data_IF_772233919941
#
_entry.id   IF_772233919941
#
_cell.length_a   1.000
_cell.length_b   1.000
_cell.length_c   1.000
_cell.angle_alpha   90.00
_cell.angle_beta   90.00
_cell.angle_gamma   90.00
#
_symmetry.space_group_name_H-M   'P 1'
#
loop_
_entity.id
_entity.type
_entity.pdbx_description
1 polymer ?
#
# COMPACT_ATOMS: atom_id res chain seq x y z
N UNK A 1 18.26 2.78 -6.60
CA UNK A 1 18.14 1.04 -7.39
C UNK A 1 19.53 1.15 -6.43
N UNK A 2 20.64 1.27 -6.97
CA UNK A 2 22.35 0.86 -6.26
C UNK A 2 22.11 0.52 -5.21
N UNK A 3 21.66 1.66 -4.19
CA UNK A 3 21.29 1.78 -2.12
C UNK A 3 20.84 0.29 -2.04
N UNK A 4 19.23 0.30 -2.55
CA UNK A 4 18.44 -1.16 -2.63
C UNK A 4 19.31 -2.72 -2.73
N UNK A 5 20.13 -2.43 -3.86
CA UNK A 5 20.95 -3.28 -4.20
C UNK A 5 22.20 -3.90 -3.19
N UNK A 6 22.68 -3.03 -2.15
CA UNK A 6 23.39 -2.82 -1.11
C UNK A 6 22.93 -3.56 0.27
N UNK A 7 21.92 -3.10 0.44
CA UNK A 7 21.24 -3.55 1.38
C UNK A 7 20.11 -4.77 1.42
N UNK A 8 20.31 -5.18 0.07
CA UNK A 8 19.33 -6.38 -0.42
C UNK A 8 20.41 -7.87 -0.16
N UNK A 9 22.32 -7.41 -0.15
CA UNK A 9 23.10 -8.07 0.28
C UNK A 9 22.98 -9.59 1.28
N UNK A 10 22.42 -9.43 2.28
CA UNK A 10 22.07 -9.80 3.01
C UNK A 10 21.13 -10.45 3.24
N UNK A 11 20.23 -10.38 2.05
CA UNK A 11 18.94 -11.81 1.46
C UNK A 11 19.69 -12.38 0.07
N UNK A 12 20.76 -11.98 -0.87
CA UNK A 12 21.45 -12.81 -1.54
C UNK A 12 21.49 -14.28 -1.18
N UNK A 13 21.77 -14.60 -0.55
CA UNK A 13 21.80 -16.60 -0.04
C UNK A 13 20.37 -17.44 -0.32
N UNK A 14 19.27 -16.10 -0.42
CA UNK A 14 17.70 -16.51 -0.34
C UNK A 14 17.59 -17.18 -1.35
N UNK A 15 18.27 -16.36 -2.56
CA UNK A 15 17.30 -15.85 -3.48
C UNK A 15 17.96 -17.64 -5.25
N UNK A 16 17.22 -17.63 -5.80
CA UNK A 16 17.00 -18.80 -6.38
C UNK A 16 18.73 -18.89 -7.70
N UNK A 17 18.88 -19.43 -8.18
CA UNK A 17 20.28 -19.40 -8.71
C UNK A 17 20.25 -18.92 -9.59
N UNK A 18 19.33 -18.60 -10.67
CA UNK A 18 19.06 -17.31 -12.05
C UNK A 18 19.29 -16.61 -12.05
N UNK A 19 18.42 -15.96 -10.53
CA UNK A 19 18.09 -15.04 -9.97
C UNK A 19 19.49 -14.35 -9.45
N UNK A 20 19.99 -15.26 -8.51
CA UNK A 20 21.65 -14.35 -8.08
C UNK A 20 22.32 -14.46 -8.88
N UNK A 21 22.45 -15.27 -10.00
CA UNK A 21 23.62 -14.82 -11.04
C UNK A 21 23.21 -13.80 -11.90
N UNK A 22 22.02 -13.31 -12.13
CA UNK A 22 21.88 -12.33 -12.67
C UNK A 22 22.34 -10.87 -11.93
N UNK A 23 22.27 -11.25 -10.90
CA UNK A 23 22.20 -10.18 -9.68
C UNK A 23 23.34 -10.08 -9.53
N UNK A 24 24.62 -11.19 -9.62
CA UNK A 24 25.93 -11.18 -9.84
C UNK A 24 26.70 -10.29 -10.82
N UNK A 25 26.07 -10.41 -12.06
CA UNK A 25 26.50 -9.97 -13.51
C UNK A 25 25.90 -8.50 -13.16
N UNK A 26 25.08 -8.19 -13.13
CA UNK A 26 24.54 -6.80 -12.61
C UNK A 26 25.67 -6.54 -11.14
N UNK A 27 25.80 -6.89 -10.24
CA UNK A 27 26.86 -6.37 -9.18
C UNK A 27 28.42 -5.77 -10.00
N UNK A 28 28.76 -7.35 -10.70
CA UNK A 28 29.75 -6.85 -11.10
C UNK A 28 29.88 -5.60 -12.13
N UNK A 29 29.27 -5.19 -13.27
CA UNK A 29 28.78 -4.72 -13.91
C UNK A 29 29.03 -3.23 -13.60
N UNK A 30 27.95 -2.83 -12.36
CA UNK A 30 27.97 -1.58 -11.40
C UNK A 30 30.21 -1.30 -10.85
N UNK A 31 30.49 -2.48 -10.70
CA UNK A 31 32.25 -2.09 -10.14
C UNK A 31 32.59 -2.02 -11.83
N UNK A 32 33.01 -2.78 -12.59
CA UNK A 32 33.22 -2.54 -13.46
C UNK A 32 32.83 -0.99 -14.40
N UNK A 33 31.54 -0.92 -14.56
CA UNK A 33 31.45 0.48 -15.47
C UNK A 33 31.79 2.13 -14.71
N UNK A 34 31.85 1.83 -13.38
CA UNK A 34 32.16 2.63 -12.30
C UNK A 34 30.85 3.19 -11.84
N UNK A 35 30.04 2.66 -11.35
CA UNK A 35 28.52 3.52 -11.26
C UNK A 35 28.86 3.24 -9.60
N UNK A 36 29.52 2.80 -9.11
CA UNK A 36 30.10 3.20 -7.41
C UNK A 36 31.36 3.54 -7.14
N UNK A 37 31.56 4.64 -6.61
CA UNK A 37 32.87 5.33 -6.44
C UNK A 37 32.90 4.93 -4.66
N UNK A 38 34.77 5.63 -4.27
CA UNK A 38 34.99 5.83 -3.10
C UNK A 38 33.97 4.96 -1.62
N UNK A 39 33.41 5.11 -0.94
CA UNK A 39 32.72 4.26 0.31
C UNK A 39 32.16 3.21 0.03
N UNK A 40 31.05 3.18 -1.30
CA UNK A 40 30.30 2.81 -1.91
C UNK A 40 31.15 1.61 -2.88
N UNK A 41 32.15 1.99 -3.50
CA UNK A 41 32.81 1.00 -4.26
C UNK A 41 34.00 0.16 -3.08
N UNK A 42 34.46 0.49 -1.95
CA UNK A 42 34.81 -0.37 -0.85
C UNK A 42 33.65 -1.39 -0.74
N UNK A 43 32.66 -0.84 -0.22
CA UNK A 43 31.57 -1.80 0.24
C UNK A 43 31.39 -3.20 -0.75
N UNK A 44 30.97 -2.77 -2.37
CA UNK A 44 31.70 -3.60 -3.34
C UNK A 44 32.54 -4.34 -3.37
N UNK A 45 33.79 -4.19 -3.69
CA UNK A 45 34.61 -4.84 -3.25
C UNK A 45 34.45 -6.00 -1.98
N UNK A 46 34.45 -5.27 -1.04
CA UNK A 46 34.17 -6.22 -0.24
C UNK A 46 33.50 -7.36 0.50
N UNK A 47 32.08 -7.37 -0.36
CA UNK A 47 30.99 -8.00 -0.44
C UNK A 47 31.05 -9.17 -1.77
N UNK A 48 31.86 -8.96 -2.51
CA UNK A 48 32.35 -9.52 -3.49
C UNK A 48 33.54 -10.70 -2.66
N UNK A 49 34.26 -10.41 -2.24
CA UNK A 49 35.36 -11.29 -1.27
C UNK A 49 34.59 -11.71 0.28
N UNK A 50 33.56 -11.42 0.40
CA UNK A 50 33.07 -11.81 1.59
C UNK A 50 31.80 -13.14 1.36
N UNK A 51 31.78 -13.30 -0.13
CA UNK A 51 31.47 -13.91 -1.15
C UNK A 51 31.85 -15.15 -1.33
N UNK A 52 33.55 -15.02 -1.91
CA UNK A 52 34.35 -16.02 -2.71
C UNK A 52 34.88 -16.75 -1.41
N UNK A 53 34.60 -16.00 -0.16
CA UNK A 53 35.09 -16.61 1.28
C UNK A 53 34.05 -17.74 1.68
N UNK A 54 33.36 -17.70 1.17
CA UNK A 54 32.22 -19.05 0.98
C UNK A 54 32.55 -20.66 0.43
N UNK A 55 32.45 -21.51 0.93
CA UNK A 55 32.98 -22.75 0.46
C UNK A 55 32.47 -22.69 -0.93
N UNK A 56 33.14 -23.56 -2.01
CA UNK A 56 33.19 -23.58 -3.49
C UNK A 56 31.90 -23.71 -3.70
N UNK A 57 31.21 -24.97 -2.89
CA UNK A 57 29.58 -25.80 -3.54
C UNK A 57 28.78 -24.56 -2.83
N UNK A 58 28.73 -23.36 -2.57
CA UNK A 58 27.70 -21.79 -2.34
C UNK A 58 27.52 -21.56 -3.52
N UNK A 59 26.12 -21.00 -3.39
CA UNK A 59 25.24 -20.32 -4.05
C UNK A 59 25.81 -18.69 -4.34
N UNK A 60 26.79 -18.29 -2.92
CA UNK A 60 27.55 -16.64 -2.97
C UNK A 60 29.05 -17.36 -3.73
N UNK A 61 29.59 -18.26 -3.25
CA UNK A 61 31.14 -18.53 -4.22
C UNK A 61 30.57 -18.08 -5.61
N UNK A 62 29.61 -18.94 -6.37
CA UNK A 62 29.33 -19.04 -7.46
C UNK A 62 29.04 -17.11 -7.49
N UNK A 63 28.90 -16.76 -6.82
CA UNK A 63 27.83 -14.90 -7.11
C UNK A 63 29.56 -13.99 -7.24
N UNK A 64 30.23 -14.71 -6.51
CA UNK A 64 31.23 -13.74 -6.15
C UNK A 64 32.11 -14.24 -7.60
N UNK A 65 32.44 -15.34 -8.08
CA UNK A 65 33.47 -15.60 -8.92
C UNK A 65 32.82 -14.97 -10.21
N UNK A 66 31.22 -14.86 -10.59
CA UNK A 66 30.25 -14.50 -11.54
C UNK A 66 30.55 -12.82 -11.39
N UNK A 67 30.39 -12.11 -10.21
CA UNK A 67 30.50 -10.92 -10.07
C UNK A 67 31.96 -10.41 -10.44
N UNK A 68 33.01 -11.22 -9.78
CA UNK A 68 35.00 -10.50 -9.92
C UNK A 68 35.48 -10.71 -11.87
N UNK A 69 34.51 -11.70 -12.34
CA UNK A 69 34.89 -12.12 -13.95
C UNK A 69 34.26 -10.79 -14.89
N UNK A 70 32.94 -10.36 -14.42
CA UNK A 70 32.52 -8.94 -14.95
C UNK A 70 33.36 -7.33 -15.03
N UNK A 71 34.44 -7.47 -13.60
CA UNK A 71 35.44 -6.56 -13.70
C UNK A 71 36.98 -6.69 -13.47
N UNK A 72 37.15 -8.09 -13.80
CA UNK A 72 38.38 -8.61 -14.21
C UNK A 72 39.52 -7.82 -14.40
N UNK A 73 39.25 -6.94 -15.68
CA UNK A 73 40.05 -6.05 -16.28
C UNK A 73 40.54 -4.84 -15.70
N UNK A 74 39.67 -4.25 -14.15
CA UNK A 74 39.66 -3.48 -13.39
C UNK A 74 40.77 -3.98 -12.02
N UNK A 75 41.10 -5.37 -11.61
CA UNK A 75 41.54 -5.91 -11.18
C UNK A 75 43.14 -5.03 -10.44
N UNK A 76 44.05 -4.75 -11.68
CA UNK A 76 44.79 -3.89 -12.02
C UNK A 76 44.70 -2.41 -11.05
N UNK A 77 43.44 -2.08 -10.67
CA UNK A 77 43.64 -0.50 -10.08
C UNK A 77 43.41 -1.07 -9.07
N UNK A 78 43.61 -2.24 -7.75
CA UNK A 78 43.31 -2.42 -6.73
C UNK A 78 44.09 -3.43 -6.25
N UNK A 79 45.55 -3.55 -6.51
CA UNK A 79 46.63 -4.47 -6.10
C UNK A 79 46.79 -4.92 -4.48
N UNK A 80 46.09 -4.21 -3.26
CA UNK A 80 45.75 -4.29 -2.37
C UNK A 80 44.61 -5.67 -2.12
N UNK A 81 43.84 -5.17 -3.09
CA UNK A 81 42.36 -6.13 -3.28
C UNK A 81 42.65 -7.72 -3.41
N UNK A 82 43.87 -7.81 -4.51
CA UNK A 82 44.01 -8.91 -5.22
C UNK A 82 45.73 -9.87 -4.15
N UNK A 83 46.09 -9.10 -3.86
CA UNK A 83 46.76 -9.51 -2.52
C UNK A 83 46.18 -10.39 -1.22
N UNK A 84 44.88 -9.41 -1.02
CA UNK A 84 43.74 -10.23 0.15
C UNK A 84 43.13 -11.11 -0.60
N UNK A 85 42.87 -11.61 -2.15
CA UNK A 85 42.36 -12.52 -2.77
C UNK A 85 43.07 -13.98 -3.28
N UNK A 86 44.72 -13.48 -3.07
CA UNK A 86 45.69 -14.91 -2.98
C UNK A 86 46.04 -15.48 -1.68
N UNK A 87 45.38 -14.69 -0.58
CA UNK A 87 45.67 -15.25 0.61
C UNK A 87 44.51 -16.04 1.42
N UNK A 88 44.01 -16.47 0.25
CA UNK A 88 42.39 -17.00 0.44
C UNK A 88 42.75 -18.86 0.54
N UNK A 89 42.42 -19.64 1.23
CA UNK A 89 42.42 -20.92 1.31
C UNK A 89 42.12 -21.66 0.59
N UNK A 90 40.46 -21.11 -0.36
CA UNK A 90 40.24 -21.53 -1.60
C UNK A 90 40.23 -20.71 -2.97
N UNK A 91 41.58 -20.46 -3.16
CA UNK A 91 42.12 -19.31 -3.86
C UNK A 91 42.62 -20.27 -5.48
N UNK A 92 42.61 -21.75 -5.13
CA UNK A 92 43.06 -22.50 -5.90
C UNK A 92 41.58 -23.24 -6.76
N UNK A 93 40.28 -23.03 -6.27
CA UNK A 93 39.05 -23.18 -6.61
C UNK A 93 38.50 -21.76 -7.42
N UNK A 94 39.69 -21.52 -7.64
CA UNK A 94 38.75 -19.84 -8.71
C UNK A 94 39.10 -20.54 -9.86
N UNK A 95 38.30 -20.15 -11.44
CA UNK A 95 39.09 -19.64 -12.49
C UNK A 95 40.22 -20.20 -13.09
N UNK A 96 40.94 -20.62 -13.46
CA UNK A 96 42.38 -20.40 -13.66
C UNK A 96 42.62 -18.69 -14.52
N UNK A 97 41.57 -18.35 -15.44
CA UNK A 97 41.22 -16.98 -16.16
C UNK A 97 41.18 -15.81 -14.84
N UNK A 98 41.02 -16.65 -14.07
CA UNK A 98 41.08 -15.27 -12.84
C UNK A 98 41.63 -15.65 -11.96
N UNK A 99 42.62 -16.31 -11.69
CA UNK A 99 43.71 -16.57 -10.59
C UNK A 99 44.23 -15.20 -11.67
N UNK A 100 44.97 -15.94 -13.12
CA UNK A 100 45.53 -14.98 -13.62
C UNK A 100 45.55 -13.67 -13.48
N UNK A 101 44.43 -12.87 -14.07
CA UNK A 101 44.31 -11.90 -13.53
C UNK A 101 44.43 -10.96 -12.39
N UNK A 102 43.95 -11.79 -11.42
CA UNK A 102 44.47 -11.83 -9.83
C UNK A 102 46.12 -11.58 -9.34
N UNK A 103 46.52 -12.49 -9.81
CA UNK A 103 48.47 -12.46 -9.58
C UNK A 103 48.82 -11.40 -10.66
N UNK A 104 48.22 -10.87 -11.87
CA UNK A 104 49.06 -9.85 -12.34
C UNK A 104 48.16 -8.38 -11.90
N UNK A 105 47.08 -8.77 -11.42
CA UNK A 105 46.42 -7.87 -10.34
C UNK A 105 47.29 -6.80 -9.32
N UNK A 106 47.45 -7.84 -8.73
CA UNK A 106 48.39 -8.19 -7.43
C UNK A 106 50.03 -7.31 -7.69
N UNK A 107 50.32 -6.83 -8.93
CA UNK A 107 51.22 -6.31 -9.44
C UNK A 107 50.85 -5.11 -10.37
N UNK A 108 49.86 -4.55 -10.08
CA UNK A 108 48.95 -3.78 -10.98
C UNK A 108 49.35 -3.76 -12.57
N UNK A 109 49.36 -5.10 -13.21
CA UNK A 109 49.63 -5.52 -14.51
C UNK A 109 48.34 -6.12 -15.43
N UNK A 110 48.52 -6.16 -16.22
CA UNK A 110 47.37 -7.10 -17.00
C UNK A 110 48.04 -8.24 -17.84
N UNK A 111 47.02 -9.41 -17.56
CA UNK A 111 47.99 -10.61 -18.16
C UNK A 111 48.09 -10.57 -19.75
N UNK A 112 49.07 -11.01 -20.54
CA UNK A 112 49.01 -10.35 -21.76
C UNK A 112 47.99 -11.58 -22.82
N UNK A 113 47.16 -10.45 -23.53
CA UNK A 113 45.68 -11.40 -24.44
C UNK A 113 46.98 -12.25 -25.32
N UNK A 114 47.02 -13.43 -24.73
CA UNK A 114 47.51 -14.36 -25.93
C UNK A 114 47.32 -15.80 -26.04
N UNK A 115 45.97 -16.27 -26.43
CA UNK A 115 45.53 -17.67 -26.89
C UNK A 115 44.97 -17.67 -28.00
N UNK A 116 44.80 -18.30 -29.64
CA UNK A 116 44.29 -18.06 -30.43
C UNK A 116 42.76 -18.73 -30.08
N UNK A 117 41.74 -18.14 -30.19
CA UNK A 117 40.00 -18.75 -30.21
C UNK A 117 39.78 -19.66 -31.71
N UNK A 118 40.01 -21.19 -31.46
CA UNK A 118 40.26 -21.44 -33.22
C UNK A 118 38.57 -20.93 -33.72
N UNK A 119 38.96 -20.99 -34.97
CA UNK A 119 37.53 -20.61 -35.80
C UNK A 119 36.60 -21.37 -35.94
N UNK A 120 35.79 -21.77 -35.93
CA UNK A 120 34.07 -22.82 -36.71
C UNK A 120 33.24 -21.68 -37.40
N UNK A 121 33.98 -21.46 -38.47
CA UNK A 121 32.97 -21.30 -39.82
C UNK A 121 32.21 -22.17 -40.70
N UNK A 122 31.29 -22.11 -41.67
CA UNK A 122 31.16 -23.44 -42.72
C UNK A 122 30.98 -24.74 -41.81
N UNK A 123 30.01 -25.22 -42.62
CA UNK A 123 28.35 -24.90 -43.52
C UNK A 123 27.38 -25.67 -44.09
N UNK A 124 26.16 -25.44 -44.37
CA UNK A 124 25.55 -26.46 -45.46
C UNK A 124 24.85 -27.73 -45.13
N UNK A 125 23.35 -27.42 -44.99
CA UNK A 125 22.48 -28.10 -45.50
C UNK A 125 22.14 -29.68 -45.21
N UNK A 126 20.39 -29.66 -44.96
CA UNK A 126 19.75 -30.96 -45.82
C UNK A 126 19.66 -32.26 -45.66
N UNK A 127 18.86 -32.88 -46.19
CA UNK A 127 17.01 -33.42 -45.33
C UNK A 127 17.05 -34.27 -44.96
N UNK A 128 15.37 -34.55 -44.42
CA UNK A 128 14.51 -35.39 -44.30
C UNK A 128 14.35 -36.65 -43.54
N UNK A 129 12.71 -37.11 -43.72
CA UNK A 129 12.15 -38.40 -43.77
C UNK A 129 12.06 -39.02 -41.69
N UNK A 130 10.59 -38.69 -41.81
CA UNK A 130 9.95 -39.65 -41.10
C UNK A 130 9.95 -40.98 -41.63
N UNK A 131 9.52 -41.93 -40.88
CA UNK A 131 8.16 -42.37 -40.71
C UNK A 131 7.10 -43.01 -39.28
N UNK A 132 6.29 -43.60 -39.24
CA UNK A 132 5.74 -44.40 -38.44
C UNK A 132 5.16 -45.48 -38.53
N UNK A 133 4.54 -46.73 -37.49
CA UNK A 133 4.05 -46.36 -36.40
C UNK A 133 4.45 -47.25 -35.33
N UNK A 134 3.09 -47.93 -34.46
CA UNK A 134 2.08 -48.40 -33.99
C UNK A 134 2.16 -48.84 -33.03
N UNK A 135 0.90 -48.33 -32.15
CA UNK A 135 0.41 -48.94 -30.63
C UNK A 135 1.43 -49.47 -29.64
N UNK A 136 0.87 -49.92 -27.97
CA UNK A 136 -0.46 -50.32 -27.86
C UNK A 136 -0.83 -49.63 -26.52
N UNK A 137 -2.24 -49.19 -25.52
CA UNK A 137 -2.41 -49.01 -24.55
C UNK A 137 -2.31 -50.01 -23.61
N UNK A 138 -2.75 -50.31 -22.16
CA UNK A 138 -3.89 -50.73 -21.68
C UNK A 138 -4.88 -50.09 -21.02
N UNK A 139 -6.16 -50.13 -20.79
CA UNK A 139 -7.17 -49.70 -19.91
C UNK A 139 -7.49 -50.40 -18.87
N UNK A 140 -7.84 -49.81 -17.49
CA UNK A 140 -9.17 -50.49 -16.90
C UNK A 140 -9.45 -49.05 -15.79
N UNK A 141 -10.64 -49.03 -15.06
CA UNK A 141 -11.19 -47.52 -14.49
C UNK A 141 -11.45 -47.53 -13.02
N UNK A 142 -11.56 -46.16 -12.40
CA UNK A 142 -13.24 -46.19 -11.97
C UNK A 142 -14.10 -45.04 -11.21
N UNK A 143 -14.80 -44.63 -11.57
CA UNK A 143 -16.23 -43.81 -10.55
C UNK A 143 -15.67 -42.48 -10.32
N UNK A 144 -16.91 -41.92 -10.58
CA UNK A 144 -17.32 -40.51 -10.25
C UNK A 144 -17.71 -40.07 -9.05
N UNK A 145 -17.43 -39.43 -8.01
CA UNK A 145 -18.23 -39.12 -6.90
C UNK A 145 -18.44 -37.33 -6.91
N UNK A 146 -19.63 -36.68 -6.80
CA UNK A 146 -19.49 -35.15 -6.69
C UNK A 146 -20.27 -34.71 -5.45
N UNK A 147 -20.03 -34.05 -4.78
CA UNK A 147 -20.40 -33.28 -3.15
C UNK A 147 -20.20 -32.04 -3.14
N UNK A 148 -21.51 -31.00 -3.41
CA UNK A 148 -21.54 -29.70 -3.04
C UNK A 148 -21.24 -29.81 -1.58
N UNK A 149 -20.56 -28.86 -0.73
CA UNK A 149 -20.74 -28.11 0.29
C UNK A 149 -21.21 -26.58 0.43
N UNK A 150 -22.39 -26.87 1.14
CA UNK A 150 -23.28 -25.58 1.59
C UNK A 150 -22.92 -25.13 3.08
N UNK A 151 -22.73 -23.83 2.85
CA UNK A 151 -22.94 -22.91 4.34
C UNK A 151 -23.83 -22.62 5.70
N UNK A 152 -24.05 -23.15 6.42
CA UNK A 152 -24.59 -22.72 7.90
C UNK A 152 -23.80 -23.12 9.03
N UNK A 153 -23.96 -21.85 9.94
CA UNK A 153 -23.18 -21.67 10.77
C UNK A 153 -24.29 -21.83 12.42
N UNK A 154 -23.49 -22.27 13.21
CA UNK A 154 -24.18 -22.73 14.28
C UNK A 154 -23.02 -22.84 15.84
N UNK A 155 -23.35 -22.57 16.84
CA UNK A 155 -22.17 -22.32 18.18
C UNK A 155 -23.98 -22.66 19.11
N UNK A 156 -23.09 -23.34 20.61
CA UNK A 156 -23.60 -24.18 21.57
C UNK A 156 -24.45 -23.51 22.59
N UNK A 157 -24.71 -24.07 22.72
CA UNK A 157 -25.82 -23.61 24.35
C UNK A 157 -25.00 -23.05 25.50
N UNK A 158 -25.36 -22.81 26.88
CA UNK A 158 -26.35 -23.00 28.33
C UNK A 158 -26.10 -21.97 28.97
N UNK A 159 -27.41 -22.18 29.73
CA UNK A 159 -28.07 -21.14 30.58
C UNK A 159 -27.56 -19.49 31.31
N UNK A 160 -28.64 -19.28 31.43
CA UNK A 160 -28.09 -17.99 32.53
C UNK A 160 -29.14 -16.98 33.36
N UNK A 161 -30.32 -16.97 32.71
CA UNK A 161 -31.60 -15.96 33.41
C UNK A 161 -32.74 -15.92 32.53
N UNK A 162 -34.27 -16.01 33.33
CA UNK A 162 -35.21 -15.52 32.41
C UNK A 162 -35.16 -14.02 31.82
N UNK A 163 -35.31 -13.43 30.82
CA UNK A 163 -36.03 -12.59 30.50
C UNK A 163 -37.54 -12.12 30.45
N UNK A 164 -38.15 -10.58 30.83
CA UNK A 164 -39.73 -10.33 30.97
C UNK A 164 -39.83 -10.47 29.31
N UNK A 165 -40.43 -11.28 28.87
CA UNK A 165 -41.04 -11.30 27.50
C UNK A 165 -42.66 -11.48 27.12
N UNK A 166 -42.86 -12.46 27.75
CA UNK A 166 -44.28 -13.27 27.87
C UNK A 166 -45.26 -12.89 28.88
N UNK A 167 -46.00 -11.96 29.30
CA UNK A 167 -46.62 -11.47 30.12
C UNK A 167 -48.46 -10.60 29.55
N UNK A 168 -49.07 -11.54 28.93
CA UNK A 168 -50.27 -11.25 28.54
C UNK A 168 -51.32 -12.55 28.46
N UNK A 169 -51.16 -13.45 29.53
CA UNK A 169 -51.71 -14.63 29.57
C UNK A 169 -53.38 -13.95 30.31
N UNK A 170 -54.26 -14.38 29.58
CA UNK A 170 -55.77 -13.57 30.19
C UNK A 170 -55.83 -14.75 31.71
N UNK A 171 -55.58 -16.02 31.54
CA UNK A 171 -55.92 -16.19 32.61
C UNK A 171 -55.61 -15.97 34.32
N UNK A 172 -54.93 -14.82 34.32
CA UNK A 172 -53.82 -14.59 34.82
C UNK A 172 -54.82 -13.39 35.81
N UNK A 173 -55.56 -12.78 34.94
CA UNK A 173 -56.47 -11.61 35.41
C UNK A 173 -57.81 -12.60 36.04
N UNK A 174 -58.54 -13.31 35.15
CA UNK A 174 -59.27 -14.27 35.73
C UNK A 174 -59.21 -14.83 37.23
N UNK A 175 -57.98 -15.53 36.80
CA UNK A 175 -57.77 -15.84 38.64
C UNK A 175 -57.66 -15.28 39.63
N UNK A 176 -57.75 -13.67 39.53
CA UNK A 176 -57.56 -12.68 40.04
C UNK A 176 -58.76 -12.14 40.75
N UNK A 177 -59.57 -12.00 39.89
CA UNK A 177 -60.88 -11.66 39.89
C UNK A 177 -61.71 -12.09 41.50
N UNK A 178 -61.59 -13.66 41.89
CA UNK A 178 -62.03 -14.41 43.23
C UNK A 178 -60.73 -14.57 44.23
N UNK A 179 -60.49 -13.47 44.48
CA UNK A 179 -59.72 -13.59 46.13
C UNK A 179 -59.84 -12.08 46.60
N UNK A 180 -60.43 -11.67 47.72
CA UNK A 180 -59.74 -10.57 48.20
C UNK A 180 -58.21 -10.66 48.46
N UNK A 181 -57.43 -11.12 47.71
CA UNK A 181 -56.20 -10.54 48.54
C UNK A 181 -55.99 -9.16 48.49
N UNK A 182 -56.08 -8.62 49.80
CA UNK A 182 -55.84 -7.25 49.92
C UNK A 182 -54.95 -6.32 49.56
N UNK A 183 -54.94 -5.87 48.86
CA UNK A 183 -53.78 -5.29 48.22
C UNK A 183 -52.77 -4.42 49.26
N UNK A 184 -51.98 -5.33 49.19
CA UNK A 184 -50.44 -4.81 49.87
C UNK A 184 -49.96 -3.24 49.10
N UNK A 185 -50.62 -2.17 49.55
CA UNK A 185 -50.25 -0.97 49.04
C UNK A 185 -48.64 -0.76 49.64
N UNK A 186 -48.02 -0.66 48.71
CA UNK A 186 -46.44 -0.69 49.07
C UNK A 186 -46.28 0.85 50.49
N UNK A 187 -45.12 0.39 51.14
CA UNK A 187 -45.05 1.26 51.98
C UNK A 187 -45.23 2.96 52.11
N UNK A 188 -46.05 3.86 52.60
CA UNK A 188 -46.29 5.04 52.28
C UNK A 188 -44.80 5.81 51.67
N UNK A 189 -44.02 5.87 52.66
CA UNK A 189 -42.71 6.07 51.99
C UNK A 189 -42.14 5.63 50.18
N UNK A 190 -43.14 4.82 49.96
CA UNK A 190 -42.30 3.84 48.79
C UNK A 190 -43.76 4.65 47.58
N UNK A 191 -45.09 4.90 48.08
CA UNK A 191 -45.97 5.12 47.44
C UNK A 191 -45.74 7.13 47.19
N UNK A 192 -45.40 7.25 48.37
CA UNK A 192 -44.75 8.91 48.52
C UNK A 192 -43.70 9.39 46.97
N UNK A 193 -42.74 8.02 47.29
CA UNK A 193 -41.69 8.40 45.92
C UNK A 193 -42.15 8.11 44.74
N UNK A 194 -42.99 7.14 44.05
CA UNK A 194 -44.10 6.84 43.29
C UNK A 194 -44.55 8.10 42.69
N UNK A 195 -45.28 8.37 43.84
CA UNK A 195 -46.44 9.76 43.47
C UNK A 195 -45.73 10.87 43.21
N UNK A 196 -43.98 11.35 43.96
CA UNK A 196 -43.55 12.11 43.59
C UNK A 196 -42.84 12.21 41.94
N UNK A 197 -42.70 10.87 41.22
CA UNK A 197 -41.93 10.57 40.31
C UNK A 197 -43.18 10.90 39.36
N UNK A 198 -44.35 10.31 39.35
CA UNK A 198 -45.41 10.73 38.64
C UNK A 198 -45.02 12.14 38.29
N UNK A 199 -45.88 12.93 39.44
CA UNK A 199 -46.12 14.52 39.41
C UNK A 199 -45.22 14.86 39.21
N UNK A 200 -43.80 14.19 38.83
CA UNK A 200 -42.67 15.79 38.23
C UNK A 200 -42.19 14.81 36.66
N UNK A 201 -42.93 13.99 36.17
CA UNK A 201 -42.85 13.30 34.62
C UNK A 201 -43.66 13.25 34.27
N UNK A 202 -45.31 13.53 34.81
CA UNK A 202 -46.27 13.94 33.60
C UNK A 202 -46.75 14.87 33.13
N UNK A 203 -47.07 14.80 32.08
CA UNK A 203 -46.83 16.32 31.68
C UNK A 203 -48.63 16.75 31.78
N UNK A 204 -49.46 15.67 32.66
CA UNK A 204 -50.80 16.42 33.08
C UNK A 204 -50.49 17.38 34.01
N UNK A 205 -49.88 17.53 34.58
CA UNK A 205 -49.27 18.43 35.46
C UNK A 205 -48.68 19.71 35.47
N UNK A 206 -48.31 20.03 34.04
CA UNK A 206 -47.37 20.46 33.32
C UNK A 206 -48.14 22.38 33.72
N UNK A 207 -49.71 22.56 33.40
CA UNK A 207 -50.53 23.18 33.31
C UNK A 207 -50.99 23.77 34.64
N UNK A 208 -50.75 23.03 36.15
CA UNK A 208 -50.70 23.55 37.56
C UNK A 208 -48.92 23.79 38.02
N UNK A 209 -48.04 23.67 37.40
CA UNK A 209 -46.88 24.02 37.31
C UNK A 209 -46.82 25.76 36.95
N UNK A 210 -46.99 25.56 35.48
CA UNK A 210 -47.07 26.92 34.90
C UNK A 210 -48.14 27.70 35.54
N UNK A 211 -49.26 27.47 36.05
CA UNK A 211 -49.76 28.52 37.00
C UNK A 211 -48.65 29.14 38.44
N UNK A 212 -48.00 28.40 38.79
CA UNK A 212 -46.65 29.45 39.77
C UNK A 212 -46.35 30.71 39.49
N UNK A 213 -45.98 31.59 40.43
CA UNK A 213 -45.18 32.93 40.05
C UNK A 213 -43.74 32.52 40.08
N UNK A 214 -42.94 33.31 39.18
CA UNK A 214 -41.80 32.90 38.97
C UNK A 214 -40.89 33.25 40.36
N UNK A 215 -41.45 33.83 41.34
CA UNK A 215 -40.62 34.02 42.48
C UNK A 215 -40.98 32.43 43.57
N UNK A 216 -42.08 32.16 43.57
CA UNK A 216 -42.59 30.78 44.08
C UNK A 216 -41.61 29.38 43.18
N UNK A 217 -41.72 29.75 41.79
CA UNK A 217 -40.67 28.31 41.50
C UNK A 217 -39.21 28.90 41.72
N UNK A 218 -38.64 29.95 42.06
CA UNK A 218 -37.02 30.17 42.65
C UNK A 218 -37.30 29.48 43.74
N UNK A 219 -38.17 30.02 44.81
CA UNK A 219 -37.82 29.55 45.94
C UNK A 219 -37.82 27.97 46.38
N UNK A 220 -38.60 27.63 45.30
CA UNK A 220 -38.56 25.64 45.53
C UNK A 220 -37.43 25.35 45.15
N UNK A 221 -36.57 25.90 43.89
CA UNK A 221 -35.33 25.36 42.90
C UNK A 221 -34.39 25.81 44.03
N UNK A 222 -34.28 26.84 44.85
CA UNK A 222 -33.58 27.24 45.49
C UNK A 222 -33.32 26.52 46.50
N UNK A 223 -34.72 26.24 47.33
CA UNK A 223 -35.13 24.59 48.22
C UNK A 223 -34.24 23.35 48.24
N UNK A 224 -34.49 23.25 46.61
CA UNK A 224 -33.92 21.61 46.54
C UNK A 224 -32.15 21.86 45.40
N UNK A 225 -31.86 23.33 45.45
CA UNK A 225 -30.51 22.85 44.73
C UNK A 225 -29.40 24.08 44.71
N UNK A 226 -29.98 24.91 45.61
CA UNK A 226 -29.19 26.06 46.43
C UNK A 226 -27.93 26.95 45.84
N UNK A 227 -27.24 26.38 45.75
CA UNK A 227 -25.74 26.98 45.45
C UNK A 227 -26.01 27.00 43.64
N UNK A 228 -26.41 25.84 42.75
CA UNK A 228 -27.23 24.98 41.86
C UNK A 228 -28.18 25.86 40.97
N UNK A 229 -28.62 26.25 42.05
CA UNK A 229 -29.95 26.82 41.27
C UNK A 229 -30.26 27.88 39.96
N UNK A 230 -31.17 28.05 38.90
CA UNK A 230 -30.80 28.43 37.66
C UNK A 230 -31.13 30.03 38.37
N UNK A 231 -30.66 31.32 38.34
CA UNK A 231 -31.04 33.09 38.57
C UNK A 231 -32.30 33.19 38.08
N UNK A 232 -33.32 34.51 38.85
CA UNK A 232 -34.02 34.45 38.87
C UNK A 232 -34.76 35.32 37.47
N UNK A 233 -33.69 35.70 36.47
CA UNK A 233 -33.65 36.46 35.23
C UNK A 233 -33.97 34.71 34.37
N UNK A 234 -33.50 33.81 34.41
CA UNK A 234 -33.38 32.72 33.78
C UNK A 234 -34.79 31.59 34.12
N UNK A 235 -35.38 31.67 35.44
CA UNK A 235 -36.59 31.17 36.33
C UNK A 235 -37.88 31.83 35.40
N UNK A 236 -38.01 33.21 35.71
CA UNK A 236 -39.04 33.81 34.91
C UNK A 236 -38.53 33.97 33.55
N UNK A 237 -37.22 33.67 32.46
CA UNK A 237 -37.56 33.78 31.20
C UNK A 237 -38.57 32.44 31.24
N UNK A 238 -37.93 31.29 31.52
CA UNK A 238 -38.58 29.90 31.63
C UNK A 238 -40.11 29.69 32.01
N UNK A 239 -40.60 30.85 32.90
CA UNK A 239 -41.93 30.63 33.18
C UNK A 239 -42.88 31.65 32.34
N UNK A 240 -42.17 32.21 31.73
CA UNK A 240 -42.63 32.99 30.67
C UNK A 240 -43.08 32.28 29.56
N UNK A 241 -41.69 31.80 28.94
CA UNK A 241 -41.85 30.71 27.62
C UNK A 241 -42.73 30.07 27.88
N UNK A 242 -42.57 29.05 29.09
CA UNK A 242 -43.67 28.02 29.85
C UNK A 242 -45.51 28.58 29.12
N UNK A 243 -45.20 29.61 29.71
CA UNK A 243 -47.00 30.79 29.57
C UNK A 243 -47.64 30.04 28.17
N UNK A 244 -46.20 30.71 27.37
CA UNK A 244 -46.06 30.90 25.90
C UNK A 244 -46.36 29.86 25.45
N UNK A 245 -46.73 28.66 26.15
CA UNK A 245 -46.56 27.50 25.34
C UNK A 245 -45.34 26.36 24.67
N UNK A 246 -44.48 27.01 25.37
CA UNK A 246 -43.08 25.85 25.04
C UNK A 246 -43.34 24.90 25.58
N UNK A 247 -43.37 23.95 24.59
CA UNK A 247 -43.38 22.05 25.53
C UNK A 247 -42.06 21.79 25.27
N UNK A 248 -40.83 22.13 24.52
CA UNK A 248 -39.68 22.14 23.80
C UNK A 248 -38.70 22.55 25.41
N UNK A 249 -38.25 21.05 25.65
CA UNK A 249 -36.89 21.28 27.18
C UNK A 249 -35.23 21.62 26.32
N UNK A 250 -34.76 21.27 24.99
CA UNK A 250 -34.06 22.11 24.25
C UNK A 250 -33.86 23.36 24.10
N UNK A 251 -32.27 23.43 23.84
CA UNK A 251 -32.19 24.94 23.51
C UNK A 251 -32.70 24.97 22.29
N UNK A 252 -32.35 26.39 21.73
CA UNK A 252 -32.74 26.76 20.47
C UNK A 252 -31.71 26.71 19.82
N UNK A 253 -31.14 26.70 18.00
CA UNK A 253 -30.55 26.87 17.10
C UNK A 253 -29.56 28.23 17.71
N UNK A 254 -28.24 28.51 18.40
CA UNK A 254 -27.96 29.45 18.79
C UNK A 254 -26.95 30.48 17.76
N UNK A 255 -27.70 31.33 16.81
CA UNK A 255 -27.07 32.44 16.14
C UNK A 255 -25.67 32.84 16.55
N UNK A 256 -24.87 32.38 15.20
CA UNK A 256 -22.96 32.87 15.97
C UNK A 256 -22.28 31.64 15.30
N UNK A 257 -22.59 30.31 14.78
CA UNK A 257 -22.03 29.22 14.28
C UNK A 257 -22.32 28.95 12.88
N UNK A 258 -21.61 29.68 11.52
CA UNK A 258 -21.91 29.06 10.25
C UNK A 258 -22.79 27.77 9.79
N UNK A 259 -23.58 27.29 9.72
CA UNK A 259 -24.33 26.08 9.31
C UNK A 259 -23.49 25.15 9.19
N UNK A 260 -24.01 24.50 9.60
CA UNK A 260 -23.21 23.33 8.80
C UNK A 260 -24.42 22.41 8.21
N UNK A 261 -23.58 22.07 7.09
CA UNK A 261 -24.44 21.48 5.60
C UNK A 261 -25.42 20.74 5.96
N UNK A 262 -27.01 21.60 5.67
CA UNK A 262 -28.20 20.79 6.51
C UNK A 262 -29.34 20.77 4.85
N UNK A 263 -29.20 21.76 4.31
CA UNK A 263 -30.00 22.30 2.77
C UNK A 263 -29.87 21.44 1.98
N UNK A 264 -30.66 20.40 1.50
CA UNK A 264 -30.56 19.62 0.12
C UNK A 264 -29.46 20.71 -0.73
N UNK A 265 -30.41 20.92 -1.18
CA UNK A 265 -30.44 22.44 -2.57
C UNK A 265 -28.86 23.09 -2.47
N UNK A 266 -28.55 23.43 -1.42
CA UNK A 266 -27.04 23.71 -0.76
C UNK A 266 -25.96 22.45 -1.25
N UNK A 267 -26.26 21.59 -1.19
CA UNK A 267 -25.62 19.98 -1.55
C UNK A 267 -25.70 19.81 -2.86
N UNK A 268 -26.70 20.18 -3.56
CA UNK A 268 -26.84 20.00 -4.79
C UNK A 268 -25.75 20.79 -5.71
N UNK A 269 -26.41 22.30 -5.20
CA UNK A 269 -25.33 23.46 -5.70
C UNK A 269 -23.96 22.75 -6.09
N UNK A 270 -23.18 22.43 -4.45
CA UNK A 270 -22.00 21.95 -4.07
C UNK A 270 -21.43 20.88 -5.28
N UNK A 271 -22.60 19.91 -5.18
CA UNK A 271 -22.32 18.89 -6.14
C UNK A 271 -22.35 19.85 -7.60
N UNK A 272 -23.05 20.12 -8.01
CA UNK A 272 -23.26 20.94 -9.20
C UNK A 272 -22.01 21.72 -9.75
N UNK A 273 -22.04 23.05 -8.50
CA UNK A 273 -19.88 23.18 -8.87
C UNK A 273 -18.72 22.62 -9.42
N UNK A 274 -18.67 20.95 -8.75
CA UNK A 274 -17.83 20.41 -8.43
C UNK A 274 -17.69 19.24 -9.84
N UNK A 275 -19.04 19.25 -10.53
CA UNK A 275 -19.16 18.95 -11.64
C UNK A 275 -18.89 19.42 -13.03
N UNK A 276 -19.30 20.52 -13.00
CA UNK A 276 -18.58 21.87 -13.71
C UNK A 276 -17.21 22.29 -14.01
N UNK A 277 -16.68 22.30 -12.86
CA UNK A 277 -15.44 21.96 -12.57
C UNK A 277 -14.63 21.65 -11.27
N UNK A 278 -14.24 19.66 -12.03
CA UNK A 278 -13.60 19.22 -11.18
C UNK A 278 -11.96 19.27 -10.28
N UNK A 279 -11.58 20.48 -10.65
CA UNK A 279 -10.35 21.31 -10.21
C UNK A 279 -10.85 22.43 -9.52
N UNK A 280 -11.64 22.85 -8.71
CA UNK A 280 -12.17 24.01 -8.21
C UNK A 280 -11.26 23.78 -7.13
N UNK A 281 -11.04 25.40 -6.29
CA UNK A 281 -10.49 25.67 -4.82
C UNK A 281 -11.06 25.51 -4.01
N UNK A 282 -10.70 24.99 -3.27
CA UNK A 282 -12.20 24.65 -1.60
C UNK A 282 -12.35 26.39 -1.81
N UNK A 283 -11.51 27.51 -1.16
CA UNK A 283 -11.83 28.74 -0.94
C UNK A 283 -12.94 29.48 -2.48
N UNK A 284 -12.71 28.98 -3.45
CA UNK A 284 -14.28 29.38 -4.66
C UNK A 284 -15.24 28.62 -4.27
N UNK A 285 -15.10 27.44 -3.50
CA UNK A 285 -16.55 27.01 -2.88
C UNK A 285 -17.27 27.28 -1.59
N UNK A 286 -16.06 28.01 -0.99
CA UNK A 286 -16.39 29.25 0.26
C UNK A 286 -17.39 30.04 -0.07
N UNK A 287 -16.45 30.89 -0.70
CA UNK A 287 -16.40 32.04 -1.40
C UNK A 287 -18.00 32.03 -2.05
N UNK A 288 -18.60 31.42 -2.35
CA UNK A 288 -19.67 31.12 -3.43
C UNK A 288 -21.05 30.39 -2.74
N UNK A 289 -20.90 29.61 -1.32
CA UNK A 289 -21.56 28.89 -0.59
C UNK A 289 -21.45 29.25 0.82
N UNK A 290 -20.37 29.80 1.45
CA UNK A 290 -20.15 30.40 2.83
C UNK A 290 -19.84 29.19 3.58
N UNK A 291 -19.85 27.87 3.27
CA UNK A 291 -19.64 26.67 4.27
C UNK A 291 -17.90 26.48 4.22
N UNK A 292 -17.32 26.79 5.43
CA UNK A 292 -16.44 26.28 5.63
C UNK A 292 -15.76 25.49 6.11
N UNK A 293 -17.05 24.26 6.57
CA UNK A 293 -16.36 23.17 7.10
C UNK A 293 -16.93 22.08 6.74
N UNK A 294 -16.82 20.62 6.29
CA UNK A 294 -17.40 19.27 6.07
C UNK A 294 -18.29 19.43 4.42
N UNK A 295 -17.31 19.24 3.81
CA UNK A 295 -17.88 18.99 2.29
C UNK A 295 -18.09 17.46 2.50
N UNK A 296 -18.86 17.13 1.72
CA UNK A 296 -18.96 15.27 1.58
C UNK A 296 -18.21 14.83 0.21
N UNK A 297 -17.51 15.61 -0.45
CA UNK A 297 -16.67 15.59 -1.25
C UNK A 297 -14.99 15.21 -1.14
N UNK A 298 -14.84 14.55 -1.36
CA UNK A 298 -12.98 14.22 -1.05
C UNK A 298 -12.08 14.42 -2.40
N UNK A 299 -11.29 15.48 -2.30
CA UNK A 299 -10.41 15.96 -3.40
C UNK A 299 -9.30 15.02 -3.32
N UNK A 300 -9.19 14.13 -4.66
CA UNK A 300 -7.64 13.09 -5.11
C UNK A 300 -6.87 13.97 -6.08
N UNK A 301 -5.66 13.72 -5.62
CA UNK A 301 -4.56 13.85 -6.55
C UNK A 301 -5.08 13.31 -8.35
N UNK A 302 -4.81 14.03 -9.33
CA UNK A 302 -4.58 13.31 -10.49
C UNK A 302 -3.65 12.88 -10.64
N UNK A 303 -3.72 11.18 -11.13
CA UNK A 303 -2.52 10.22 -11.94
C UNK A 303 -2.19 10.92 -12.89
N UNK A 304 -0.89 10.69 -13.16
CA UNK A 304 -0.01 11.18 -14.19
C UNK A 304 -0.13 9.69 -15.45
N UNK A 305 -0.70 10.52 -17.00
CA UNK A 305 -0.46 9.69 -17.78
C UNK A 305 -0.02 9.99 -19.02
N UNK A 306 0.92 8.61 -19.56
CA UNK A 306 2.48 8.45 -20.01
C UNK A 306 2.19 9.44 -21.22
N UNK A 307 0.86 9.72 -21.99
CA UNK A 307 0.48 10.23 -23.37
C UNK A 307 -1.15 10.52 -23.20
N UNK A 308 -1.16 11.78 -23.85
CA UNK A 308 -2.77 11.97 -24.16
C UNK A 308 -2.79 11.08 -25.97
N UNK A 309 -3.22 9.93 -25.65
CA UNK A 309 -3.45 9.23 -27.01
C UNK A 309 -4.63 9.78 -27.87
N UNK A 310 -4.44 9.75 -28.98
CA UNK A 310 -5.76 9.74 -29.78
C UNK A 310 -6.67 8.72 -29.76
N UNK A 311 -7.68 8.92 -30.80
CA UNK A 311 -8.57 7.70 -31.03
C UNK A 311 -8.24 6.62 -31.99
N UNK A 312 -7.18 6.51 -32.69
CA UNK A 312 -6.69 6.07 -33.73
C UNK A 312 -5.60 4.86 -32.46
N UNK A 313 -4.44 5.58 -31.72
CA UNK A 313 -3.74 5.24 -31.16
C UNK A 313 -4.38 3.74 -29.95
N UNK A 314 -5.75 4.87 -29.49
CA UNK A 314 -6.52 3.95 -28.15
C UNK A 314 -7.32 2.53 -29.41
N UNK A 315 -7.77 2.78 -30.66
CA UNK A 315 -8.01 1.44 -31.21
C UNK A 315 -7.10 0.19 -31.62
N UNK A 316 -5.99 0.88 -31.90
CA UNK A 316 -4.97 -0.49 -32.31
C UNK A 316 -4.25 -0.72 -30.73
N UNK A 317 -4.54 0.07 -29.70
CA UNK A 317 -4.35 -0.48 -28.41
C UNK A 317 -5.32 -1.96 -28.10
N UNK A 318 -7.07 -1.65 -28.51
CA UNK A 318 -7.98 -2.41 -28.42
C UNK A 318 -7.40 -3.83 -29.20
N UNK A 319 -7.27 -3.53 -30.50
CA UNK A 319 -7.00 -4.43 -31.13
C UNK A 319 -5.80 -5.32 -31.26
N UNK A 320 -4.85 -5.39 -30.90
CA UNK A 320 -3.58 -5.80 -30.49
C UNK A 320 -3.86 -6.51 -29.03
N UNK A 321 -4.44 -5.83 -28.07
CA UNK A 321 -4.80 -6.49 -27.10
C UNK A 321 -6.39 -7.51 -27.21
N UNK A 322 -6.81 -7.69 -28.12
CA UNK A 322 -7.49 -8.48 -28.78
C UNK A 322 -6.69 -9.73 -29.16
N UNK A 323 -5.88 -9.37 -29.74
CA UNK A 323 -5.13 -10.46 -30.28
C UNK A 323 -4.12 -11.12 -29.92
N UNK A 324 -3.53 -10.40 -28.73
CA UNK A 324 -2.86 -11.12 -27.45
C UNK A 324 -3.67 -12.21 -26.96
N UNK A 325 -4.86 -11.48 -26.43
CA UNK A 325 -5.76 -12.46 -25.57
C UNK A 325 -6.30 -13.52 -26.36
N UNK A 326 -6.65 -13.63 -27.99
CA UNK A 326 -6.46 -14.78 -28.64
C UNK A 326 -5.76 -15.77 -27.93
N UNK A 327 -4.44 -15.04 -28.68
CA UNK A 327 -3.38 -16.23 -28.78
C UNK A 327 -2.98 -16.92 -27.61
N UNK A 328 -3.01 -15.83 -26.19
CA UNK A 328 -3.31 -16.01 -24.79
C UNK A 328 -4.13 -17.36 -24.45
N UNK A 329 -5.30 -17.63 -25.26
CA UNK A 329 -6.20 -18.43 -24.80
C UNK A 329 -5.98 -20.09 -25.47
N UNK A 330 -5.17 -19.90 -26.92
CA UNK A 330 -4.86 -20.65 -27.33
C UNK A 330 -3.70 -21.77 -26.95
N UNK A 331 -3.02 -21.26 -26.60
CA UNK A 331 -1.89 -22.00 -25.53
C UNK A 331 -0.97 -21.04 -24.30
N UNK A 332 -2.37 -21.17 -22.99
CA UNK A 332 -1.25 -20.10 -22.28
C UNK A 332 -0.18 -20.81 -21.56
N UNK A 333 -0.18 -22.10 -21.52
CA UNK A 333 1.36 -22.57 -20.93
C UNK A 333 2.54 -21.91 -21.73
N UNK A 334 2.55 -21.65 -22.96
CA UNK A 334 3.95 -21.06 -23.41
C UNK A 334 3.75 -19.75 -23.93
N UNK A 335 2.26 -19.14 -23.63
CA UNK A 335 2.76 -17.80 -24.93
C UNK A 335 3.29 -16.58 -23.88
N UNK A 336 3.57 -16.49 -22.47
CA UNK A 336 4.65 -15.96 -21.94
C UNK A 336 5.81 -16.16 -22.24
N UNK A 337 6.10 -17.72 -21.93
CA UNK A 337 7.68 -17.87 -22.76
C UNK A 337 8.11 -17.66 -23.96
N UNK A 338 7.36 -17.53 -25.20
CA UNK A 338 7.39 -17.61 -26.78
C UNK A 338 8.00 -15.39 -26.50
N UNK A 339 7.53 -14.60 -25.71
CA UNK A 339 8.20 -13.55 -26.10
C UNK A 339 9.40 -13.43 -25.51
N UNK A 340 10.68 -12.99 -25.86
CA UNK A 340 11.36 -11.56 -24.89
C UNK A 340 11.22 -10.47 -25.31
N UNK A 341 11.06 -9.72 -24.17
CA UNK A 341 10.52 -8.05 -24.24
C UNK A 341 12.19 -7.45 -24.20
N UNK A 342 12.17 -6.29 -24.40
CA UNK A 342 13.29 -5.00 -24.17
C UNK A 342 12.86 -3.81 -23.99
N UNK A 343 13.42 -3.87 -22.68
CA UNK A 343 13.16 -1.85 -22.59
C UNK A 343 14.58 -1.24 -22.09
N UNK A 344 14.58 -0.23 -22.02
CA UNK A 344 15.53 0.78 -22.01
C UNK A 344 15.59 2.00 -21.07
N UNK A 345 16.37 1.72 -19.87
CA UNK A 345 16.02 2.47 -18.83
C UNK A 345 17.68 2.94 -18.10
N UNK A 346 17.30 4.62 -17.71
CA UNK A 346 18.78 5.28 -17.25
C UNK A 346 18.55 4.91 -15.91
N UNK A 347 20.14 4.38 -15.39
CA UNK A 347 20.73 3.94 -14.78
C UNK A 347 21.44 5.12 -13.67
N UNK A 348 21.02 6.27 -13.26
CA UNK A 348 21.59 7.23 -12.10
C UNK A 348 22.13 7.10 -11.38
N UNK A 349 23.90 7.72 -11.13
CA UNK A 349 24.85 6.95 -10.76
C UNK A 349 24.54 7.42 -8.80
N UNK A 350 23.44 8.43 -9.01
CA UNK A 350 22.66 8.21 -7.65
C UNK A 350 21.68 8.67 -7.72
N UNK A 351 20.19 8.07 -7.27
CA UNK A 351 18.84 8.73 -7.25
C UNK A 351 18.55 9.96 -6.66
N UNK A 352 18.56 11.05 -7.24
CA UNK A 352 18.46 12.27 -6.91
C UNK A 352 17.03 11.63 -5.62
N UNK A 353 16.44 12.36 -4.86
CA UNK A 353 15.51 12.78 -3.89
C UNK A 353 14.31 12.54 -4.43
N UNK A 354 13.44 12.56 -4.33
CA UNK A 354 11.98 13.09 -4.75
C UNK A 354 11.36 14.24 -4.12
N UNK A 355 10.77 15.08 -4.79
CA UNK A 355 10.10 16.60 -4.12
C UNK A 355 9.66 16.06 -2.79
N UNK A 356 9.19 14.88 -2.45
CA UNK A 356 8.47 15.25 -1.14
C UNK A 356 9.35 14.47 0.23
N UNK A 357 10.50 13.70 -0.48
CA UNK A 357 11.89 13.38 0.13
C UNK A 357 13.09 14.45 0.37
N UNK A 358 12.90 15.25 -0.61
CA UNK A 358 13.62 16.44 -0.56
C UNK A 358 13.30 17.59 0.22
N UNK A 359 11.90 17.57 1.05
CA UNK A 359 11.34 18.84 2.07
C UNK A 359 11.60 18.51 3.23
N UNK A 360 12.67 19.97 3.08
CA UNK A 360 13.28 20.41 4.51
C UNK A 360 12.65 21.95 5.33
N UNK A 361 12.52 21.89 6.21
CA UNK A 361 12.18 22.85 7.66
C UNK A 361 13.20 24.11 6.52
N UNK A 362 12.67 25.60 6.41
CA UNK A 362 13.55 26.60 6.25
C UNK A 362 12.82 27.72 6.89
N UNK A 363 13.68 28.93 7.54
CA UNK A 363 13.39 29.96 7.72
C UNK A 363 12.96 31.31 6.59
N UNK A 364 12.07 32.34 7.20
CA UNK A 364 11.74 32.81 6.40
C UNK A 364 12.36 33.80 5.47
N UNK A 365 13.93 33.72 5.39
CA UNK A 365 15.03 34.71 4.78
C UNK A 365 16.40 33.59 4.17
N UNK A 366 16.23 31.93 4.21
CA UNK A 366 16.47 31.43 3.50
C UNK A 366 16.58 31.09 2.32
N UNK A 367 17.64 31.05 1.58
CA UNK A 367 17.79 30.73 0.09
C UNK A 367 17.33 29.79 -0.71
N UNK A 368 16.48 29.62 -1.60
CA UNK A 368 15.59 28.57 -1.98
C UNK A 368 16.95 27.39 -2.40
N UNK A 369 16.26 26.05 -1.52
CA UNK A 369 16.89 24.44 -1.62
C UNK A 369 17.03 25.12 -3.32
N UNK A 370 18.50 23.91 -3.80
CA UNK A 370 18.60 23.15 -4.80
C UNK A 370 18.91 21.82 -5.40
N UNK A 371 18.01 21.08 -5.39
CA UNK A 371 18.59 19.61 -5.72
C UNK A 371 19.28 19.59 -6.71
N UNK A 372 20.57 19.37 -6.41
CA UNK A 372 21.65 18.61 -7.76
C UNK A 372 21.20 17.41 -8.16
N UNK A 373 21.27 17.64 -9.74
CA UNK A 373 21.10 16.53 -10.67
C UNK A 373 22.12 14.84 -10.36
N UNK A 374 22.04 14.04 -10.73
CA UNK A 374 23.01 13.21 -10.85
C UNK A 374 24.26 13.51 -11.55
N UNK A 375 25.34 13.45 -10.79
CA UNK A 375 26.68 13.71 -11.80
C UNK A 375 26.76 13.12 -12.73
N UNK A 376 26.12 11.68 -13.35
CA UNK A 376 26.27 11.05 -14.40
C UNK A 376 24.91 9.86 -14.33
N UNK A 377 24.62 9.54 -15.17
CA UNK A 377 24.04 8.41 -15.95
C UNK A 377 24.12 7.34 -16.87
N UNK A 378 23.63 6.30 -17.35
CA UNK A 378 23.85 5.50 -18.11
C UNK A 378 22.63 4.39 -18.87
N UNK A 379 22.70 4.40 -19.71
CA UNK A 379 21.79 4.09 -20.17
C UNK A 379 21.82 2.18 -20.46
N UNK A 380 21.18 1.54 -19.34
CA UNK A 380 20.79 -0.20 -19.48
C UNK A 380 19.73 -0.94 -20.34
N UNK A 381 19.90 -1.36 -21.72
CA UNK A 381 19.30 -1.76 -22.51
C UNK A 381 18.80 -3.40 -21.57
N UNK A 382 17.58 -3.59 -21.34
CA UNK A 382 17.27 -4.89 -20.61
C UNK A 382 16.68 -5.81 -21.17
N UNK A 383 17.28 -7.10 -21.51
CA UNK A 383 16.14 -7.63 -22.37
C UNK A 383 15.49 -9.26 -21.50
N UNK A 384 14.33 -9.59 -21.16
CA UNK A 384 13.89 -10.54 -20.48
C UNK A 384 12.66 -11.32 -21.01
N UNK A 385 12.49 -12.79 -20.46
CA UNK A 385 11.47 -13.72 -20.96
C UNK A 385 10.51 -14.29 -19.80
N UNK A 386 9.84 -14.85 -20.12
CA UNK A 386 9.11 -15.92 -18.50
C UNK A 386 9.88 -16.22 -17.48
N UNK A 387 11.47 -16.80 -18.24
CA UNK A 387 12.70 -17.40 -17.35
C UNK A 387 13.60 -16.69 -16.78
N UNK A 388 13.21 -14.87 -16.71
CA UNK A 388 13.71 -14.33 -16.37
C UNK A 388 14.76 -13.15 -16.80
N UNK A 389 15.92 -12.22 -16.44
CA UNK A 389 16.80 -11.54 -16.86
C UNK A 389 17.27 -11.93 -18.02
N UNK A 390 17.39 -12.19 -19.54
CA UNK A 390 18.03 -12.71 -20.55
C UNK A 390 19.57 -12.31 -21.04
N UNK A 391 19.46 -10.84 -20.89
CA UNK A 391 20.61 -10.17 -20.79
C UNK A 391 20.69 -8.88 -20.65
N UNK A 392 21.48 -7.88 -20.42
CA UNK A 392 21.79 -6.43 -20.04
C UNK A 392 23.10 -6.02 -20.42
N UNK A 393 22.65 -4.50 -21.48
CA UNK A 393 23.69 -4.28 -22.11
C UNK A 393 23.83 -3.30 -21.52
N UNK A 394 24.87 -2.61 -21.80
CA UNK A 394 24.99 -1.03 -20.75
C UNK A 394 26.00 0.07 -22.05
N UNK A 395 25.05 0.95 -22.61
CA UNK A 395 25.71 1.38 -23.57
C UNK A 395 27.14 2.43 -22.77
N UNK A 396 27.54 2.86 -23.59
CA UNK A 396 29.01 3.63 -23.28
C UNK A 396 28.72 5.08 -23.10
N UNK A 397 29.68 5.65 -22.21
CA UNK A 397 29.16 6.81 -21.70
C UNK A 397 29.20 8.02 -22.64
N UNK A 398 28.10 8.61 -23.36
CA UNK A 398 28.02 10.31 -24.22
C UNK A 398 27.68 8.94 -25.48
N UNK A 399 27.28 7.73 -25.77
CA UNK A 399 26.53 7.16 -26.90
C UNK A 399 24.74 7.56 -26.54
N UNK A 400 24.47 7.27 -27.76
CA UNK A 400 22.74 6.89 -27.74
C UNK A 400 22.26 5.95 -28.41
N UNK A 401 21.29 5.19 -28.47
CA UNK A 401 20.79 4.05 -28.87
C UNK A 401 19.63 5.19 -29.88
N UNK A 402 20.12 5.59 -31.55
CA UNK A 402 19.11 5.51 -32.28
C UNK A 402 18.33 4.71 -32.92
N UNK A 403 16.95 5.37 -33.11
CA UNK A 403 15.74 4.35 -33.57
C UNK A 403 15.92 4.34 -35.02
N UNK A 404 16.08 3.40 -35.66
CA UNK A 404 16.56 3.06 -37.26
C UNK A 404 15.06 1.86 -36.72
#
# INVERSE_FOLDING_TARGET
MIKNLFEEYRFFPQYPDKELQITAQLFGGIVDQNLVSYLSLGLALRYVLESVKKPSNSKMFFFGVTAMDRFKTRLKDYPAYCQHLTTLPNFHELPQNLIEYIEYGARSQEPPLNRPSASVAQALSTPSAFPNITQAAPTLPMTTTTTTVTITTATPKIAGKPSIANATNIDTLLVATEKDEKLINPPDSVQDKVSFIVNNLSQSNLSQKVSLTPKETEAKLDEVHGISAPTFATVYNWVYELKLGRTSRNDENRSGRPVEVTSSEMIDDIHYMVLSDRRIKVRAIVEATGISQKLSVKKISAKWVRHLLSMENKRNCVLNSQASLALSLCNPDEFMCQYTTVDETWIHYYTPETKDQSKQWVFKNDPALKTVKSAGKVMATVLWNASGITYIYYLAKGQTINGE
#
